data_IF_204841212512
#
_entry.id   IF_204841212512
#
_cell.length_a   1.000
_cell.length_b   1.000
_cell.length_c   1.000
_cell.angle_alpha   90.00
_cell.angle_beta   90.00
_cell.angle_gamma   90.00
#
_symmetry.space_group_name_H-M   'P 1'
#
loop_
_entity.id
_entity.type
_entity.pdbx_description
1 polymer ?
#
# COMPACT_ATOMS: atom_id res chain seq x y z
N UNK A 1 5.52 -3.28 -13.18
CA UNK A 1 3.96 -4.22 -13.33
C UNK A 1 3.15 -2.91 -12.18
N UNK A 2 3.60 -4.02 -10.96
CA UNK A 2 2.62 -2.98 -9.67
C UNK A 2 2.63 -1.47 -9.40
N UNK A 3 4.46 -1.03 -9.33
CA UNK A 3 4.46 0.32 -9.11
C UNK A 3 4.08 0.92 -10.46
N UNK A 4 4.64 0.61 -11.54
CA UNK A 4 4.07 1.43 -12.50
C UNK A 4 2.65 1.79 -12.63
N UNK A 5 1.91 0.53 -11.94
CA UNK A 5 0.33 0.13 -11.47
C UNK A 5 -0.28 1.87 -10.75
N UNK A 6 0.74 2.15 -9.78
CA UNK A 6 0.98 2.67 -8.54
C UNK A 6 0.55 4.27 -9.50
N UNK A 7 1.95 4.33 -10.41
CA UNK A 7 2.49 5.82 -10.87
C UNK A 7 1.14 6.07 -11.62
N UNK A 8 0.60 5.24 -12.69
CA UNK A 8 -0.70 5.30 -13.39
C UNK A 8 -2.30 5.89 -12.29
N UNK A 9 -2.25 5.26 -10.90
CA UNK A 9 -3.73 5.70 -11.06
C UNK A 9 -3.50 7.13 -9.83
N UNK A 10 -1.78 7.79 -9.92
CA UNK A 10 -1.84 8.64 -9.47
C UNK A 10 -0.99 8.84 -8.15
N UNK A 11 -0.98 7.82 -6.98
CA UNK A 11 0.25 7.54 -6.20
C UNK A 11 0.85 8.52 -5.77
N UNK A 12 1.44 9.35 -5.40
CA UNK A 12 2.69 10.33 -5.47
C UNK A 12 3.55 9.70 -4.51
N UNK A 13 3.13 9.05 -3.18
CA UNK A 13 3.87 8.55 -1.93
C UNK A 13 3.58 7.20 -1.41
N UNK A 14 4.53 6.02 -1.55
CA UNK A 14 4.46 4.96 -0.78
C UNK A 14 5.37 4.01 -0.03
N UNK A 15 5.04 3.61 0.93
CA UNK A 15 5.99 2.73 1.51
C UNK A 15 6.16 1.34 0.75
N UNK A 16 7.09 0.26 0.95
CA UNK A 16 7.78 -0.67 0.15
C UNK A 16 8.13 -1.41 1.05
N UNK A 17 7.46 -2.91 1.52
CA UNK A 17 8.42 -3.88 2.34
C UNK A 17 8.59 -5.42 1.44
N UNK A 18 9.42 -6.30 2.21
CA UNK A 18 9.20 -7.80 1.42
C UNK A 18 8.86 -8.30 2.96
N UNK A 19 7.79 -9.15 2.89
CA UNK A 19 7.42 -10.14 4.20
C UNK A 19 8.11 -11.22 3.58
N UNK A 20 9.35 -11.91 4.19
CA UNK A 20 9.73 -12.99 3.91
C UNK A 20 10.22 -14.03 5.17
N UNK A 21 10.55 -15.05 4.45
CA UNK A 21 10.71 -16.17 5.97
C UNK A 21 12.33 -15.84 6.16
N UNK A 22 12.69 -16.30 7.80
CA UNK A 22 14.03 -15.95 8.53
C UNK A 22 14.96 -16.44 7.33
N UNK A 23 16.32 -16.15 7.60
CA UNK A 23 17.22 -16.35 6.76
C UNK A 23 17.51 -17.88 6.95
N UNK A 24 17.72 -18.59 5.98
CA UNK A 24 17.87 -20.38 5.79
C UNK A 24 16.77 -21.13 5.74
N UNK A 25 15.12 -20.75 5.74
CA UNK A 25 14.48 -21.21 6.12
C UNK A 25 13.94 -20.84 4.57
N UNK A 26 12.69 -21.81 5.04
CA UNK A 26 11.80 -21.88 2.97
C UNK A 26 10.33 -21.49 3.27
N UNK A 27 10.03 -20.92 2.12
CA UNK A 27 8.56 -20.14 2.52
C UNK A 27 8.51 -19.08 1.43
N UNK A 28 7.48 -18.27 1.49
CA UNK A 28 6.93 -17.44 0.50
C UNK A 28 7.34 -16.00 0.93
N UNK A 29 7.79 -15.13 -0.35
CA UNK A 29 7.81 -13.88 -0.39
C UNK A 29 6.31 -13.15 -0.69
N UNK A 30 6.12 -11.96 -0.02
CA UNK A 30 5.17 -11.30 -0.23
C UNK A 30 5.98 -9.56 -0.55
N UNK A 31 5.70 -9.13 -1.51
CA UNK A 31 5.68 -7.74 -1.70
C UNK A 31 4.64 -7.11 -0.86
N UNK A 32 4.96 -6.17 -0.24
CA UNK A 32 3.85 -5.24 0.35
C UNK A 32 4.31 -3.48 0.01
N UNK A 33 3.10 -2.78 -0.38
CA UNK A 33 3.37 -1.89 -1.25
C UNK A 33 1.81 -1.09 -0.50
N UNK A 34 1.88 0.09 0.38
CA UNK A 34 1.12 1.25 0.80
C UNK A 34 1.55 2.50 -0.01
N UNK A 35 0.24 3.13 -0.09
CA UNK A 35 -0.23 4.25 -0.94
C UNK A 35 -0.43 5.13 0.70
N UNK A 36 0.70 6.14 0.90
CA UNK A 36 0.70 7.48 1.45
C UNK A 36 -0.26 8.49 0.87
N UNK A 37 -0.82 8.53 0.47
CA UNK A 37 -1.74 9.62 -0.11
C UNK A 37 -0.66 11.22 -0.68
N UNK A 38 -1.16 12.13 -0.47
CA UNK A 38 -0.73 13.59 -1.07
C UNK A 38 0.33 13.71 -0.32
N UNK A 39 1.26 14.04 -0.69
CA UNK A 39 2.89 14.46 -0.41
C UNK A 39 2.73 15.93 0.73
N UNK A 40 1.89 16.60 -0.18
CA UNK A 40 1.29 18.09 0.90
C UNK A 40 0.27 17.77 1.92
N UNK A 41 -0.30 16.43 2.15
CA UNK A 41 -1.55 16.69 3.06
C UNK A 41 -0.76 15.42 4.80
N UNK A 42 -0.65 16.69 5.68
CA UNK A 42 -0.43 16.16 7.01
C UNK A 42 -1.01 15.38 7.58
N UNK A 43 -2.18 14.53 7.38
CA UNK A 43 -3.11 13.95 7.80
C UNK A 43 -3.04 12.71 7.12
N UNK A 44 -1.78 12.39 6.09
CA UNK A 44 -2.33 10.97 5.51
C UNK A 44 -0.92 10.13 6.10
N UNK A 45 -0.03 10.91 7.39
CA UNK A 45 0.58 10.20 7.76
C UNK A 45 0.08 9.28 9.06
N UNK A 46 0.90 8.53 9.93
CA UNK A 46 0.44 7.85 11.05
C UNK A 46 -0.18 8.35 12.06
N UNK A 47 -1.23 8.33 13.03
CA UNK A 47 -1.94 9.01 14.05
C UNK A 47 -1.79 8.48 15.39
N UNK A 48 -2.23 8.68 16.35
CA UNK A 48 -2.34 8.05 17.45
C UNK A 48 -3.98 7.44 17.52
N UNK A 49 -4.68 6.74 16.29
CA UNK A 49 -5.02 5.98 16.10
C UNK A 49 -4.39 4.58 15.96
N UNK A 50 -3.36 4.71 14.77
CA UNK A 50 -2.54 4.07 14.32
C UNK A 50 -1.29 3.26 15.65
N UNK A 51 -0.70 4.23 16.26
CA UNK A 51 -0.21 4.02 17.44
C UNK A 51 -0.29 3.93 18.70
N UNK A 52 -1.29 3.98 18.97
CA UNK A 52 -2.07 3.95 20.17
C UNK A 52 -2.96 2.65 20.25
N UNK A 53 -4.08 2.87 19.48
CA UNK A 53 -4.95 1.73 19.01
C UNK A 53 -4.20 0.59 18.20
N UNK A 54 -3.19 0.59 18.10
CA UNK A 54 -2.92 -0.11 16.95
C UNK A 54 -3.87 -0.95 15.38
N UNK A 55 -4.60 0.20 15.21
CA UNK A 55 -5.44 0.05 14.10
C UNK A 55 -5.24 0.74 13.23
N UNK A 56 -5.42 0.78 11.79
CA UNK A 56 -5.12 1.08 10.42
C UNK A 56 -6.09 1.64 9.85
N UNK A 57 -6.24 3.25 10.25
CA UNK A 57 -7.41 4.22 9.29
C UNK A 57 -7.21 3.86 7.72
N UNK A 58 -8.54 3.43 7.04
CA UNK A 58 -8.17 3.16 5.37
C UNK A 58 -9.61 4.18 5.04
N UNK A 59 -8.70 4.90 4.43
CA UNK A 59 -9.11 6.22 3.70
C UNK A 59 -10.33 5.82 2.17
N UNK A 60 -10.22 4.56 1.99
CA UNK A 60 -10.57 4.50 0.74
C UNK A 60 -11.48 3.01 0.61
N UNK A 61 -12.51 2.83 -0.25
CA UNK A 61 -13.17 1.51 -0.33
C UNK A 61 -12.00 0.30 -0.98
N UNK A 62 -11.61 -0.48 0.01
CA UNK A 62 -10.49 -1.36 -1.17
C UNK A 62 -11.18 -2.14 -1.87
N UNK A 63 -12.51 -2.32 -2.18
CA UNK A 63 -12.91 -2.92 -3.74
C UNK A 63 -13.17 -2.19 -4.83
N UNK A 64 -13.60 -0.82 -4.42
CA UNK A 64 -13.43 0.32 -5.28
C UNK A 64 -12.36 0.15 -5.94
N UNK A 65 -10.43 0.04 -5.33
CA UNK A 65 -9.56 0.28 -5.42
C UNK A 65 -9.32 -1.09 -6.44
N UNK A 66 -9.57 -2.33 -6.03
CA UNK A 66 -9.13 -3.65 -6.72
C UNK A 66 -10.14 -3.67 -8.60
N UNK A 67 -11.42 -2.95 -8.38
CA UNK A 67 -11.94 -2.99 -9.55
C UNK A 67 -11.07 -1.77 -10.58
N UNK A 68 -10.63 -0.32 -9.96
CA UNK A 68 -9.73 -0.16 -10.66
C UNK A 68 -8.09 -0.24 -11.08
N UNK A 69 -7.49 -1.29 -10.39
CA UNK A 69 -6.24 -2.12 -10.34
C UNK A 69 -6.33 -2.92 -11.43
N UNK A 70 -7.55 -3.61 -11.33
CA UNK A 70 -8.53 -4.60 -12.56
C UNK A 70 -8.06 -3.94 -13.77
N UNK A 71 -8.32 -3.37 -14.02
CA UNK A 71 -8.31 -2.25 -15.83
C UNK A 71 -7.42 -1.89 -15.54
N UNK A 72 -6.25 -1.35 -14.87
CA UNK A 72 -5.65 -0.43 -14.86
C UNK A 72 -4.04 -1.55 -15.21
N UNK A 73 -4.23 -2.62 -14.70
CA UNK A 73 -3.40 -4.11 -15.23
C UNK A 73 -3.16 -4.96 -16.35
N UNK A 74 -4.64 -4.26 -16.69
CA UNK A 74 -4.62 -5.41 -17.93
C UNK A 74 -3.72 -4.56 -18.96
N UNK A 75 -3.06 -5.02 -19.82
CA UNK A 75 -2.02 -5.01 -20.83
C UNK A 75 -2.58 -3.91 -21.62
#
# INVERSE_FOLDING_TARGET
KALECYQKIGVQSYNAAVYMPPIGEGGHYVGWLVDRGDLRSRTSDIGGMELYAGTSVVSSDPFRLMEHLTVTMIP
#
